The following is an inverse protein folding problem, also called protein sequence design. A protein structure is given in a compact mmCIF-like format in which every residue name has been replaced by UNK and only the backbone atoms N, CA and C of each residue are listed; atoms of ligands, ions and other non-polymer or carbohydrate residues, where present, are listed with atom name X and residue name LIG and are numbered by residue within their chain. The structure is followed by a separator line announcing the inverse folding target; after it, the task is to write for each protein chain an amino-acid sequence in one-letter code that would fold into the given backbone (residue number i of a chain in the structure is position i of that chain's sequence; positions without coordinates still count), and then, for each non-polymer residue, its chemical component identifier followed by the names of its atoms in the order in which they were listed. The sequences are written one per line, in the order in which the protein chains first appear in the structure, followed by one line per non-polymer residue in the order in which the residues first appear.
data_IF_775659424305
#
_entry.id   IF_775659424305
#
_cell.length_a   1.000
_cell.length_b   1.000
_cell.length_c   1.000
_cell.angle_alpha   90.00
_cell.angle_beta   90.00
_cell.angle_gamma   90.00
#
_symmetry.space_group_name_H-M   'P 1'
#
loop_
_entity.id
_entity.type
_entity.pdbx_description
1 polymer ?
#
# COMPACT_ATOMS: atom_id res chain seq x y z
N UNK A 1 -0.38 -13.53 2.27
CA UNK A 1 0.79 -13.17 3.35
C UNK A 1 -0.22 -12.42 4.03
N UNK A 2 -0.96 -10.46 3.79
CA UNK A 2 -2.00 -10.00 4.25
C UNK A 2 -2.89 -10.94 5.46
N UNK A 3 -3.34 -12.03 4.80
CA UNK A 3 -4.46 -13.14 5.39
C UNK A 3 -3.59 -13.74 6.94
N UNK A 4 -2.18 -14.04 6.55
CA UNK A 4 -1.28 -14.72 7.48
C UNK A 4 -1.23 -13.31 8.58
N UNK A 5 -0.74 -12.37 7.84
CA UNK A 5 -0.46 -11.27 8.98
C UNK A 5 -2.18 -10.75 10.23
N UNK A 6 -3.02 -10.36 9.40
CA UNK A 6 -3.95 -10.79 10.13
C UNK A 6 -4.48 -11.55 10.68
N UNK A 7 -4.38 -12.51 10.83
CA UNK A 7 -4.19 -13.77 11.67
C UNK A 7 -3.50 -13.61 12.58
N UNK A 8 -2.95 -13.25 13.15
CA UNK A 8 -1.47 -12.77 14.19
C UNK A 8 -1.43 -11.61 14.48
N UNK A 9 -2.21 -11.57 15.80
CA UNK A 9 -2.67 -10.31 16.49
C UNK A 9 -1.77 -9.24 17.26
N UNK A 10 -0.45 -9.77 17.26
CA UNK A 10 0.99 -9.31 17.42
C UNK A 10 1.75 -8.47 16.78
N UNK A 11 0.95 -8.69 15.21
CA UNK A 11 1.09 -8.09 14.15
C UNK A 11 0.43 -6.96 13.59
N UNK A 12 0.90 -5.68 13.77
CA UNK A 12 0.66 -4.32 13.95
C UNK A 12 0.59 -3.53 12.53
N UNK A 13 1.63 -3.96 11.61
CA UNK A 13 1.80 -3.63 10.28
C UNK A 13 2.87 -4.27 9.73
N UNK A 14 2.09 -4.02 8.03
CA UNK A 14 2.61 -4.89 6.70
C UNK A 14 3.13 -3.74 5.99
N UNK A 15 4.84 -3.98 6.21
CA UNK A 15 5.70 -3.50 4.95
C UNK A 15 5.95 -4.12 3.69
N UNK A 16 5.39 -3.21 2.67
CA UNK A 16 5.89 -3.62 1.37
C UNK A 16 7.36 -2.94 0.85
N UNK A 17 8.13 -3.80 0.43
CA UNK A 17 9.41 -3.72 -0.39
C UNK A 17 9.39 -4.34 -1.21
N UNK A 18 9.48 -3.03 -2.88
CA UNK A 18 10.00 -3.58 -4.00
C UNK A 18 11.75 -3.92 -3.83
N UNK A 19 12.15 -5.37 -4.62
CA UNK A 19 13.54 -5.80 -5.10
C UNK A 19 14.25 -5.01 -5.47
N UNK A 20 14.37 -4.00 -5.81
CA UNK A 20 14.64 -2.97 -6.54
C UNK A 20 14.91 -1.57 -5.77
N UNK A 21 13.94 -1.67 -4.56
CA UNK A 21 14.06 -0.25 -3.73
C UNK A 21 15.14 -0.17 -2.92
N UNK A 22 15.87 0.87 -2.98
CA UNK A 22 17.00 1.57 -2.01
C UNK A 22 16.58 2.15 -0.79
N UNK A 23 16.54 2.35 0.40
CA UNK A 23 16.28 3.08 0.93
C UNK A 23 17.23 2.96 2.23
N UNK A 24 16.95 4.14 3.07
CA UNK A 24 17.59 3.97 4.79
C UNK A 24 16.89 3.34 5.56
N UNK A 25 17.26 2.42 6.77
CA UNK A 25 16.41 1.81 7.45
C UNK A 25 15.79 2.94 8.37
N UNK A 26 15.97 4.22 8.59
CA UNK A 26 15.54 5.76 9.38
C UNK A 26 14.32 5.91 8.87
N UNK A 27 14.49 5.42 7.80
CA UNK A 27 12.96 5.82 6.45
C UNK A 27 11.58 4.85 7.67
N UNK A 28 12.05 3.59 7.62
CA UNK A 28 10.82 2.70 8.01
C UNK A 28 10.66 3.23 9.74
N UNK A 29 11.81 3.24 10.66
CA UNK A 29 11.62 3.95 11.70
C UNK A 29 10.86 5.39 12.06
N UNK A 30 10.88 6.28 11.13
CA UNK A 30 10.07 7.61 11.06
C UNK A 30 8.73 7.36 10.50
N UNK A 31 8.83 6.36 9.31
CA UNK A 31 6.77 5.78 8.86
C UNK A 31 6.42 5.26 10.13
N UNK A 32 7.22 4.36 11.04
CA UNK A 32 6.50 3.62 12.24
C UNK A 32 5.48 5.15 13.51
N UNK A 33 6.89 5.93 13.68
CA UNK A 33 6.66 7.35 14.53
C UNK A 33 5.56 8.29 14.05
N UNK A 34 5.54 8.03 12.89
CA UNK A 34 4.45 8.98 11.98
C UNK A 34 2.87 8.44 12.34
N UNK A 35 2.61 7.12 12.91
CA UNK A 35 1.46 6.43 13.25
C UNK A 35 0.07 6.70 12.05
N UNK A 36 0.09 6.63 11.40
CA UNK A 36 -0.36 6.65 9.85
C UNK A 36 -1.28 5.36 9.14
N UNK A 37 -2.65 5.67 9.11
CA UNK A 37 -3.03 3.67 8.55
C UNK A 37 -2.28 3.63 7.48
N UNK A 38 -1.97 4.57 6.67
CA UNK A 38 -1.18 4.11 5.15
C UNK A 38 0.17 5.26 5.06
N UNK A 39 1.51 4.76 4.96
CA UNK A 39 2.09 6.38 4.55
C UNK A 39 3.08 4.93 3.57
N UNK A 40 3.72 5.60 2.78
CA UNK A 40 4.54 5.75 1.72
C UNK A 40 5.63 6.60 0.98
N UNK A 41 6.92 5.99 0.67
CA UNK A 41 7.99 6.93 -0.09
C UNK A 41 7.27 7.42 -1.21
N UNK A 42 7.87 8.81 -1.54
CA UNK A 42 7.41 9.00 -3.11
C UNK A 42 9.26 8.77 -3.89
N UNK A 43 8.91 8.11 -4.48
CA UNK A 43 10.11 7.80 -5.82
C UNK A 43 10.17 7.75 -6.92
N UNK A 44 11.02 8.60 -7.87
CA UNK A 44 11.04 8.44 -9.27
C UNK A 44 10.80 6.94 -10.26
N UNK A 45 10.02 6.87 -11.07
CA UNK A 45 9.63 5.94 -12.13
C UNK A 45 11.03 5.52 -12.52
N UNK A 46 11.27 4.41 -13.06
CA UNK A 46 12.10 3.78 -14.37
C UNK A 46 12.18 4.42 -15.34
N UNK A 47 12.24 5.88 -15.27
CA UNK A 47 13.28 6.72 -16.70
C UNK A 47 13.56 7.63 -16.18
N UNK A 48 14.15 8.48 -17.23
CA UNK A 48 14.84 9.70 -17.63
C UNK A 48 13.87 10.43 -16.53
N UNK A 49 14.71 11.47 -15.65
CA UNK A 49 14.12 12.40 -15.20
C UNK A 49 13.72 13.87 -15.91
N UNK A 50 12.73 13.98 -16.45
CA UNK A 50 12.14 15.50 -16.69
C UNK A 50 12.23 16.09 -16.16
N UNK A 51 12.41 16.42 -14.44
CA UNK A 51 11.86 17.40 -13.36
C UNK A 51 10.29 17.77 -13.55
N UNK A 52 9.65 16.88 -13.37
CA UNK A 52 7.80 16.60 -13.25
C UNK A 52 7.55 16.22 -12.46
N UNK A 53 6.68 16.36 -11.89
CA UNK A 53 5.75 15.20 -11.14
C UNK A 53 5.34 14.12 -11.28
N UNK A 54 4.88 13.84 -12.55
CA UNK A 54 4.51 13.18 -13.64
C UNK A 54 5.79 11.90 -13.29
N UNK A 55 7.32 12.68 -13.22
CA UNK A 55 8.43 11.12 -13.31
C UNK A 55 8.10 10.68 -11.58
N UNK A 56 7.51 10.55 -10.80
CA UNK A 56 7.72 10.62 -9.53
C UNK A 56 6.22 9.58 -9.51
N UNK A 57 5.97 8.37 -8.31
CA UNK A 57 5.27 7.62 -8.53
C UNK A 57 4.51 8.13 -7.28
N UNK A 58 3.43 8.80 -7.56
CA UNK A 58 2.68 9.67 -6.40
C UNK A 58 1.42 9.94 -7.28
N UNK A 59 0.19 9.47 -6.60
CA UNK A 59 -1.26 10.46 -7.19
C UNK A 59 -1.61 11.99 -6.15
N UNK A 60 -1.45 12.83 -6.95
CA UNK A 60 -2.10 13.73 -6.14
C UNK A 60 -3.50 14.24 -5.93
N UNK A 61 -4.20 13.62 -6.92
CA UNK A 61 -5.66 13.75 -7.11
C UNK A 61 -5.51 15.04 -7.82
N UNK A 62 -6.54 15.87 -7.48
CA UNK A 62 -7.08 17.26 -8.26
C UNK A 62 -6.24 18.10 -6.94
N UNK A 63 -5.04 18.04 -6.46
CA UNK A 63 -4.49 18.67 -5.81
C UNK A 63 -3.24 19.57 -6.59
N UNK A 64 -3.94 20.98 -6.43
CA UNK A 64 -2.63 22.39 -7.17
C UNK A 64 -2.18 22.64 -6.17
N UNK A 65 -1.66 22.69 -5.23
CA UNK A 65 -0.74 22.51 -3.73
C UNK A 65 -0.71 21.83 -2.95
N UNK A 66 0.25 21.40 -2.67
CA UNK A 66 0.89 19.84 -1.65
C UNK A 66 1.33 21.30 -0.46
N UNK A 67 0.58 20.65 0.77
CA UNK A 67 1.16 21.45 2.27
C UNK A 67 2.53 19.77 2.72
N UNK A 68 3.62 20.21 2.85
CA UNK A 68 4.77 19.73 3.01
C UNK A 68 5.08 19.75 4.64
N UNK A 69 5.16 19.13 5.24
CA UNK A 69 5.45 19.44 6.63
C UNK A 69 6.56 18.51 7.13
N UNK A 70 7.79 18.80 7.08
CA UNK A 70 8.89 18.19 7.37
C UNK A 70 9.07 16.72 6.33
N UNK A 71 9.01 17.20 4.95
CA UNK A 71 8.67 15.94 4.31
C UNK A 71 8.15 15.33 4.07
N UNK A 72 6.76 15.36 4.83
CA UNK A 72 5.64 14.27 4.83
C UNK A 72 3.90 15.50 4.13
N UNK A 73 3.53 14.86 3.49
CA UNK A 73 2.46 15.76 2.48
C UNK A 73 1.21 14.14 2.36
N UNK A 74 -0.47 14.98 2.69
CA UNK A 74 -1.11 14.15 2.53
C UNK A 74 -1.33 13.74 0.66
N UNK A 75 -1.47 12.51 -0.27
CA UNK A 75 -2.07 12.43 -1.14
C UNK A 75 -2.93 11.55 -1.77
N UNK A 76 -3.54 11.37 -2.57
CA UNK A 76 -4.62 10.52 -3.00
C UNK A 76 -3.90 9.03 -3.29
N UNK A 77 -3.32 8.85 -3.38
CA UNK A 77 -2.35 7.45 -3.80
C UNK A 77 -0.42 8.00 -3.45
N UNK A 78 -0.54 6.36 -3.32
CA UNK A 78 1.23 6.71 -3.07
C UNK A 78 1.67 4.92 -3.84
N UNK A 79 2.76 4.72 -4.59
CA UNK A 79 2.88 3.49 -4.89
C UNK A 79 3.51 2.66 -4.09
N UNK A 80 3.54 1.29 -4.22
CA UNK A 80 3.73 0.12 -3.42
C UNK A 80 5.47 -0.20 -3.15
N UNK A 81 5.79 0.89 -3.71
CA UNK A 81 7.27 0.11 -3.23
C UNK A 81 8.13 0.14 -2.20
N UNK A 82 7.64 1.42 -1.50
CA UNK A 82 8.08 1.23 0.13
C UNK A 82 7.00 1.88 0.93
N UNK A 83 5.69 1.33 1.37
CA UNK A 83 4.64 1.70 1.84
C UNK A 83 4.31 0.93 3.51
N UNK A 84 4.10 1.09 4.49
CA UNK A 84 3.70 0.59 5.65
C UNK A 84 2.25 1.14 5.54
N UNK A 85 1.38 -0.30 6.13
CA UNK A 85 -0.19 -0.19 5.74
C UNK A 85 -0.64 -0.90 7.67
N UNK A 86 -1.01 0.07 8.13
CA UNK A 86 -1.25 -0.32 9.57
C UNK A 86 -2.69 -1.58 9.13
N UNK A 87 -2.44 -2.60 10.68
CA UNK A 87 -3.73 -3.17 10.13
C UNK A 87 -4.66 -3.45 10.45
N UNK A 88 -5.32 -1.90 11.06
CA UNK A 88 -6.09 -1.57 10.79
C UNK A 88 -7.15 -1.24 9.14
N UNK A 89 -6.60 -1.16 8.68
CA UNK A 89 -6.18 -0.69 6.85
C UNK A 89 -7.12 -2.46 6.92
N UNK A 90 -6.41 -3.28 6.72
CA UNK A 90 -6.88 -4.78 6.41
C UNK A 90 -8.15 -4.96 7.27
N UNK A 91 -8.41 -4.72 8.26
CA UNK A 91 -9.55 -5.14 8.96
C UNK A 91 -10.60 -3.93 8.87
N UNK A 92 -10.75 -2.73 8.48
CA UNK A 92 -11.56 -2.01 7.66
C UNK A 92 -12.10 -2.64 6.10
N UNK A 93 -11.19 -2.91 5.61
CA UNK A 93 -11.06 -3.90 4.03
C UNK A 93 -11.92 -5.15 4.33
N UNK A 94 -11.85 -6.05 5.29
CA UNK A 94 -12.65 -7.22 5.75
C UNK A 94 -13.43 -6.88 6.21
N UNK A 95 -14.01 -5.64 7.00
CA UNK A 95 -15.28 -5.13 7.32
C UNK A 95 -16.29 -4.96 6.11
N UNK A 96 -15.67 -4.45 4.98
CA UNK A 96 -16.77 -4.02 3.77
C UNK A 96 -17.78 -5.18 3.62
N UNK A 97 -17.10 -6.13 3.41
CA UNK A 97 -17.77 -7.88 3.13
C UNK A 97 -17.68 -7.96 1.53
N UNK A 98 -16.61 -7.13 0.74
CA UNK A 98 -16.19 -7.12 -0.57
C UNK A 98 -15.39 -8.31 -1.12
N UNK A 99 -14.63 -8.53 0.22
CA UNK A 99 -13.15 -9.26 -0.08
C UNK A 99 -13.62 -10.43 -0.51
N UNK A 100 -13.08 -11.44 -1.19
CA UNK A 100 -13.06 -12.60 -1.90
C UNK A 100 -12.69 -13.59 -0.51
N UNK A 101 -13.31 -14.33 -0.04
CA UNK A 101 -12.98 -15.07 1.53
C UNK A 101 -12.77 -16.96 0.88
N UNK A 102 -11.56 -17.22 1.27
CA UNK A 102 -11.35 -18.56 0.95
C UNK A 102 -10.82 -18.86 2.17
N UNK A 103 -10.84 -20.55 2.31
CA UNK A 103 -9.93 -21.37 3.66
C UNK A 103 -8.79 -22.40 2.95
N UNK A 104 -7.48 -22.14 2.94
CA UNK A 104 -6.73 -23.39 1.98
C UNK A 104 -7.40 -24.81 2.62
N UNK A 105 -7.59 -24.98 3.66
CA UNK A 105 -7.99 -26.14 4.53
C UNK A 105 -9.16 -26.17 5.15
N UNK A 106 -9.74 -27.09 6.26
CA UNK A 106 -10.82 -26.51 6.87
C UNK A 106 -10.17 -26.16 8.59
N UNK A 107 -9.12 -26.62 8.86
CA UNK A 107 -8.34 -26.04 10.14
C UNK A 107 -7.43 -24.81 9.95
N UNK A 108 -7.43 -24.26 8.54
CA UNK A 108 -6.35 -23.14 8.50
C UNK A 108 -7.46 -21.83 8.80
N UNK A 109 -6.36 -20.80 9.06
CA UNK A 109 -7.52 -19.86 9.42
C UNK A 109 -7.93 -18.64 7.31
N UNK A 110 -9.06 -18.02 8.49
CA UNK A 110 -9.35 -17.50 6.91
C UNK A 110 -8.53 -16.46 6.11
N UNK A 111 -8.71 -16.85 4.80
CA UNK A 111 -7.96 -16.12 3.91
C UNK A 111 -9.21 -14.76 3.09
N UNK A 112 -8.13 -13.49 3.14
CA UNK A 112 -8.95 -12.75 1.98
C UNK A 112 -8.20 -12.20 0.72
N UNK A 113 -9.41 -12.06 -0.06
CA UNK A 113 -8.54 -11.64 -1.36
C UNK A 113 -7.77 -9.76 -1.89
N UNK A 114 -7.09 -9.77 -0.50
CA UNK A 114 -7.29 -8.15 -0.53
C UNK A 114 -5.62 -7.57 -1.62
N UNK A 115 -5.71 -8.32 -2.54
CA UNK A 115 -4.70 -8.02 -3.67
C UNK A 115 -5.48 -8.92 -4.82
N UNK A 116 -6.61 -9.19 -4.89
CA UNK A 116 -6.68 -9.76 -6.06
C UNK A 116 -7.35 -9.02 -7.15
N UNK A 117 -6.73 -9.53 -8.52
CA UNK A 117 -7.16 -8.82 -9.55
C UNK A 117 -8.20 -8.28 -9.52
N UNK A 118 -8.97 -6.93 -10.09
CA UNK A 118 -10.15 -6.69 -10.12
C UNK A 118 -10.36 -6.69 -11.81
N UNK A 119 -11.37 -7.74 -12.10
CA UNK A 119 -11.50 -8.37 -13.76
C UNK A 119 -13.40 -7.39 -13.51
N UNK A 120 -13.46 -6.54 -14.23
CA UNK A 120 -14.98 -6.36 -14.58
C UNK A 120 -15.10 -6.87 -16.22
N UNK A 121 -16.45 -6.43 -16.88
CA UNK A 121 -16.58 -6.95 -18.57
C UNK A 121 -15.65 -6.26 -19.16
N UNK A 122 -15.13 -5.00 -18.66
CA UNK A 122 -14.68 -4.24 -19.87
C UNK A 122 -13.47 -3.50 -19.17
N UNK A 123 -12.76 -4.26 -18.07
CA UNK A 123 -11.53 -3.86 -17.83
C UNK A 123 -11.04 -5.15 -17.07
N UNK A 124 -9.65 -5.07 -17.06
CA UNK A 124 -9.11 -5.90 -16.21
C UNK A 124 -7.63 -5.08 -15.34
N UNK A 125 -8.19 -4.95 -14.30
CA UNK A 125 -6.57 -4.52 -13.61
C UNK A 125 -5.71 -5.79 -12.67
N UNK A 126 -4.41 -5.71 -12.65
CA UNK A 126 -3.80 -6.68 -12.04
C UNK A 126 -3.73 -6.81 -10.71
N UNK A 127 -3.13 -7.68 -9.74
CA UNK A 127 -2.82 -7.90 -8.92
C UNK A 127 -2.14 -6.24 -7.99
N UNK A 128 -1.17 -6.15 -9.13
CA UNK A 128 -0.10 -5.13 -8.54
C UNK A 128 -1.13 -3.61 -8.86
N UNK A 129 -2.03 -3.25 -9.74
CA UNK A 129 -2.35 -2.31 -9.89
C UNK A 129 -3.67 -2.16 -9.00
N UNK A 130 -4.27 -3.57 -8.80
CA UNK A 130 -5.53 -3.38 -8.04
C UNK A 130 -5.46 -2.84 -6.95
N UNK A 131 -4.02 -2.79 -6.32
CA UNK A 131 -4.17 -2.47 -4.53
C UNK A 131 -3.24 -1.07 -4.62
N UNK A 132 -2.86 -0.18 -5.72
CA UNK A 132 -2.06 0.93 -5.94
C UNK A 132 -3.24 2.11 -6.32
#
# INVERSE_FOLDING_TARGET
MASIALSQPERTHLLFVDSDMEFRPQTVFRMLQLDRPIIGCVYPKRRPLSSSLEDFVVNVGNQTRLHVLNGICQVAGVGMGLTLVHRTVLEQMVGTGELRQWRPDRSAPLHYGFFDPIATKSSYTSEDLSFC
#
